data_IF_240902264512
#
_entry.id   IF_240902264512
#
_cell.length_a   1.000
_cell.length_b   1.000
_cell.length_c   1.000
_cell.angle_alpha   90.00
_cell.angle_beta   90.00
_cell.angle_gamma   90.00
#
_symmetry.space_group_name_H-M   'P 1'
#
loop_
_entity.id
_entity.type
_entity.pdbx_description
1 polymer ?
#
# COMPACT_ATOMS: atom_id res chain seq x y z
N UNK A 1 30.17 24.79 -12.69
CA UNK A 1 30.37 23.53 -13.73
C UNK A 1 29.56 22.74 -13.34
N UNK A 2 28.22 22.53 -14.23
CA UNK A 2 27.26 21.86 -14.06
C UNK A 2 27.33 19.97 -14.74
N UNK A 3 27.05 19.56 -12.95
CA UNK A 3 27.10 18.32 -12.99
C UNK A 3 26.41 16.98 -14.05
N UNK A 4 27.31 16.62 -14.93
CA UNK A 4 26.95 15.67 -15.49
C UNK A 4 26.20 14.18 -14.58
N UNK A 5 25.74 14.53 -13.39
CA UNK A 5 25.91 12.91 -12.45
C UNK A 5 24.37 13.36 -12.49
N UNK A 6 24.24 14.53 -11.71
CA UNK A 6 22.48 14.68 -11.74
C UNK A 6 21.58 14.41 -12.28
N UNK A 7 21.88 15.05 -13.92
CA UNK A 7 21.14 14.57 -15.69
C UNK A 7 21.06 12.74 -15.16
N UNK A 8 21.90 12.30 -14.76
CA UNK A 8 22.33 10.53 -15.33
C UNK A 8 21.33 9.63 -14.33
N UNK A 9 21.34 10.80 -12.73
CA UNK A 9 20.40 9.56 -11.75
C UNK A 9 18.96 9.59 -12.33
N UNK A 10 18.62 11.01 -12.30
CA UNK A 10 16.87 11.13 -12.65
C UNK A 10 16.50 10.39 -13.87
N UNK A 11 17.76 9.64 -14.73
CA UNK A 11 17.09 9.50 -16.07
C UNK A 11 16.87 7.94 -15.56
N UNK A 12 17.97 7.23 -14.75
CA UNK A 12 18.03 6.10 -14.15
C UNK A 12 16.82 6.15 -13.21
N UNK A 13 16.40 6.88 -12.13
CA UNK A 13 15.18 6.96 -11.76
C UNK A 13 14.09 6.82 -12.52
N UNK A 14 13.95 7.71 -13.22
CA UNK A 14 12.60 7.51 -14.09
C UNK A 14 12.82 6.27 -14.98
N UNK A 15 13.75 6.07 -15.32
CA UNK A 15 13.49 4.71 -16.15
C UNK A 15 12.87 3.68 -15.16
N UNK A 16 13.40 3.55 -13.70
CA UNK A 16 12.85 2.80 -13.06
C UNK A 16 11.62 2.81 -12.66
N UNK A 17 10.86 3.82 -12.33
CA UNK A 17 9.90 4.47 -12.29
C UNK A 17 8.77 4.28 -12.85
N UNK A 18 8.63 3.62 -14.90
CA UNK A 18 8.61 3.71 -15.60
C UNK A 18 8.06 2.41 -15.74
N UNK A 19 8.82 1.50 -15.60
CA UNK A 19 9.50 -0.27 -15.60
C UNK A 19 8.67 -1.05 -14.53
N UNK A 20 8.34 0.12 -13.39
CA UNK A 20 7.69 -0.42 -12.11
C UNK A 20 6.07 0.11 -12.41
N UNK A 21 5.92 1.12 -12.91
CA UNK A 21 4.47 1.37 -13.59
C UNK A 21 3.74 0.48 -14.63
N UNK A 22 4.90 -0.03 -15.67
CA UNK A 22 4.28 -0.66 -16.83
C UNK A 22 4.56 -2.14 -16.01
N UNK A 23 4.79 -2.73 -15.39
CA UNK A 23 5.25 -3.72 -14.82
C UNK A 23 3.66 -3.96 -13.93
N UNK A 24 3.10 -2.88 -12.83
CA UNK A 24 2.05 -3.61 -12.38
C UNK A 24 0.82 -3.49 -13.35
N UNK A 25 0.63 -2.51 -14.55
CA UNK A 25 -0.22 -2.12 -15.81
C UNK A 25 -0.34 -3.80 -16.33
N UNK A 26 0.87 -4.24 -16.43
CA UNK A 26 0.94 -5.57 -17.20
C UNK A 26 0.56 -6.15 -16.27
N UNK A 27 0.36 -6.92 -14.99
CA UNK A 27 0.69 -7.66 -13.98
C UNK A 27 -1.54 -7.37 -14.01
N UNK A 28 -2.12 -6.03 -13.52
CA UNK A 28 -3.45 -5.84 -13.53
C UNK A 28 -4.15 -6.36 -14.54
N UNK A 29 -3.10 -6.36 -15.82
CA UNK A 29 -3.85 -6.53 -17.48
C UNK A 29 -4.16 -8.18 -17.38
N UNK A 30 -2.95 -8.90 -16.35
CA UNK A 30 -2.53 -10.70 -16.68
C UNK A 30 -3.79 -10.79 -16.12
N UNK A 31 -4.17 -10.54 -14.52
CA UNK A 31 -4.97 -10.82 -13.80
C UNK A 31 -6.76 -10.71 -14.07
N UNK A 32 -6.55 -9.79 -14.66
CA UNK A 32 -7.88 -9.32 -15.16
C UNK A 32 -8.37 -10.65 -16.68
N UNK A 33 -7.43 -10.77 -17.31
CA UNK A 33 -7.73 -11.32 -18.53
C UNK A 33 -7.80 -12.67 -17.68
N UNK A 34 -6.74 -13.18 -16.59
CA UNK A 34 -7.06 -14.60 -16.79
C UNK A 34 -8.40 -14.78 -15.84
N UNK A 35 -8.93 -13.95 -14.62
CA UNK A 35 -10.33 -14.14 -14.20
C UNK A 35 -11.41 -14.12 -15.37
N UNK A 36 -11.19 -13.43 -16.03
CA UNK A 36 -12.37 -13.20 -17.35
C UNK A 36 -12.38 -14.56 -18.15
N UNK A 37 -10.86 -14.94 -18.63
CA UNK A 37 -10.88 -16.34 -19.30
C UNK A 37 -11.52 -17.50 -18.22
N UNK A 38 -11.13 -17.43 -16.93
CA UNK A 38 -11.37 -18.33 -15.82
C UNK A 38 -13.33 -18.85 -15.64
N UNK A 39 -13.55 -17.36 -15.61
CA UNK A 39 -15.05 -16.70 -15.53
C UNK A 39 -16.20 -17.39 -17.02
N UNK A 40 -15.60 -16.92 -17.77
CA UNK A 40 -16.06 -17.97 -19.39
C UNK A 40 -15.39 -19.16 -19.45
N UNK A 41 -14.72 -19.81 -18.91
CA UNK A 41 -14.55 -21.54 -18.71
C UNK A 41 -15.27 -22.09 -18.04
N UNK A 42 -15.60 -21.60 -17.05
CA UNK A 42 -16.71 -22.01 -15.49
C UNK A 42 -18.05 -22.39 -16.65
N UNK A 43 -18.33 -23.93 -16.31
CA UNK A 43 -19.28 -24.21 -16.82
C UNK A 43 -21.03 -23.52 -16.14
N UNK A 44 -21.58 -23.85 -17.34
CA UNK A 44 -22.87 -23.09 -16.81
C UNK A 44 -23.84 -23.83 -15.46
N UNK A 45 -23.67 -25.38 -15.14
CA UNK A 45 -23.49 -25.64 -13.82
C UNK A 45 -23.67 -25.64 -12.64
N UNK A 46 -22.07 -24.88 -13.06
CA UNK A 46 -21.68 -23.83 -11.47
C UNK A 46 -21.85 -22.52 -11.28
N UNK A 47 -22.07 -21.70 -12.24
CA UNK A 47 -23.06 -20.36 -12.70
C UNK A 47 -24.60 -20.58 -11.81
N UNK A 48 -25.33 -21.40 -12.19
CA UNK A 48 -26.45 -21.81 -11.50
C UNK A 48 -26.40 -21.95 -9.61
N UNK A 49 -25.19 -22.52 -9.53
CA UNK A 49 -25.15 -23.46 -8.15
C UNK A 49 -24.61 -21.89 -7.22
N UNK A 50 -24.26 -20.51 -8.16
CA UNK A 50 -23.51 -19.20 -7.34
C UNK A 50 -24.72 -18.75 -7.34
N UNK A 51 -25.33 -18.56 -8.34
CA UNK A 51 -26.52 -17.64 -8.46
C UNK A 51 -27.63 -18.06 -7.63
N UNK A 52 -27.91 -19.58 -7.04
CA UNK A 52 -28.91 -19.49 -5.94
C UNK A 52 -28.00 -19.52 -4.91
N UNK A 53 -26.48 -19.44 -4.67
CA UNK A 53 -26.17 -19.26 -3.34
C UNK A 53 -26.08 -18.00 -3.29
N UNK A 54 -25.85 -17.04 -3.99
CA UNK A 54 -25.69 -15.48 -4.60
C UNK A 54 -27.36 -14.77 -4.08
N UNK A 55 -28.40 -15.58 -4.20
CA UNK A 55 -29.71 -14.87 -4.11
C UNK A 55 -29.86 -15.83 -2.86
N UNK A 56 -29.56 -16.56 -2.26
CA UNK A 56 -29.56 -17.32 -0.80
C UNK A 56 -28.84 -16.29 0.05
N UNK A 57 -27.69 -15.56 -0.43
CA UNK A 57 -26.91 -13.97 -0.33
C UNK A 57 -27.77 -12.61 -0.24
N UNK A 58 -28.07 -12.77 -1.04
CA UNK A 58 -29.44 -11.63 -1.28
C UNK A 58 -30.43 -11.56 -0.48
N UNK A 59 -31.03 -12.50 -0.09
CA UNK A 59 -32.37 -13.23 0.70
C UNK A 59 -31.69 -12.27 1.86
N UNK A 60 -33.07 -11.47 2.39
CA UNK A 60 -32.57 -10.86 3.46
C UNK A 60 -33.27 -12.19 4.40
N UNK A 61 -32.29 -12.08 5.26
CA UNK A 61 -32.23 -13.25 7.34
C UNK A 61 -33.46 -13.34 7.70
N UNK A 62 -34.45 -13.57 6.77
CA UNK A 62 -35.73 -13.57 7.78
C UNK A 62 -36.88 -14.59 7.49
N UNK A 63 -36.14 -15.95 5.98
CA UNK A 63 -37.18 -16.53 5.74
C UNK A 63 -36.87 -17.73 6.04
N UNK A 64 -35.57 -18.31 6.75
CA UNK A 64 -35.50 -19.93 7.49
C UNK A 64 -35.79 -19.66 8.87
N UNK A 65 -36.65 -19.57 9.23
CA UNK A 65 -36.88 -19.86 10.83
C UNK A 65 -36.16 -21.22 11.20
N UNK A 66 -35.38 -21.71 12.19
CA UNK A 66 -35.10 -22.32 12.54
C UNK A 66 -32.98 -22.34 13.62
N UNK A 67 -32.88 -21.35 13.77
CA UNK A 67 -31.52 -21.01 14.39
C UNK A 67 -31.09 -19.52 14.50
N UNK A 68 -31.94 -18.83 15.26
CA UNK A 68 -31.80 -17.71 16.12
C UNK A 68 -30.39 -17.80 17.23
N UNK A 69 -29.23 -18.21 17.04
CA UNK A 69 -27.96 -18.65 17.74
C UNK A 69 -26.69 -18.11 16.76
N UNK A 70 -26.83 -17.94 15.77
CA UNK A 70 -25.38 -18.35 14.43
C UNK A 70 -24.99 -16.62 14.02
N UNK A 71 -26.37 -16.26 13.97
CA UNK A 71 -26.22 -14.72 12.79
C UNK A 71 -25.39 -13.53 13.72
N UNK A 72 -24.89 -13.34 14.41
CA UNK A 72 -24.40 -12.41 15.50
C UNK A 72 -23.22 -12.62 14.78
N UNK A 73 -22.43 -13.80 15.39
CA UNK A 73 -20.87 -13.72 15.64
C UNK A 73 -20.10 -13.50 14.07
N UNK A 74 -20.52 -13.74 13.28
CA UNK A 74 -19.87 -12.78 11.71
C UNK A 74 -20.28 -12.03 11.43
N UNK A 75 -21.15 -10.94 11.70
CA UNK A 75 -21.43 -9.10 11.73
C UNK A 75 -20.31 -8.89 13.12
N UNK A 76 -20.21 -9.15 13.91
CA UNK A 76 -19.10 -8.66 14.80
C UNK A 76 -18.07 -8.34 14.78
N UNK A 77 -17.38 -9.93 13.72
CA UNK A 77 -16.29 -10.16 13.31
C UNK A 77 -15.85 -9.19 12.01
N UNK A 78 -16.96 -8.60 11.32
CA UNK A 78 -17.12 -8.11 10.08
C UNK A 78 -17.02 -6.87 10.54
N UNK A 79 -17.87 -6.14 11.71
CA UNK A 79 -17.57 -5.10 12.26
C UNK A 79 -16.22 -4.64 12.96
N UNK A 80 -15.54 -5.36 13.41
CA UNK A 80 -14.30 -5.08 14.10
C UNK A 80 -12.94 -5.17 13.39
N UNK A 81 -13.41 -6.12 11.90
CA UNK A 81 -12.11 -5.96 11.20
C UNK A 81 -12.74 -4.67 10.15
N UNK A 82 -13.40 -4.01 10.17
CA UNK A 82 -14.01 -2.80 9.87
C UNK A 82 -12.88 -1.14 10.56
N UNK A 83 -13.33 -1.88 11.47
CA UNK A 83 -12.92 -0.87 12.97
C UNK A 83 -11.14 -0.71 12.78
N UNK A 84 -10.66 -1.90 12.67
CA UNK A 84 -9.27 -2.10 12.72
C UNK A 84 -8.26 -1.65 11.51
N UNK A 85 -9.15 -2.18 10.24
CA UNK A 85 -8.94 -1.09 8.81
C UNK A 85 -9.33 0.32 9.27
N UNK A 86 -10.15 1.38 9.72
CA UNK A 86 -9.86 2.83 10.05
C UNK A 86 -9.03 3.01 10.77
N UNK A 87 -8.57 2.09 12.03
CA UNK A 87 -7.43 2.22 13.16
C UNK A 87 -6.25 2.30 12.18
N UNK A 88 -6.29 1.55 11.95
CA UNK A 88 -4.55 1.13 10.99
C UNK A 88 -4.37 2.27 9.81
N UNK A 89 -5.35 2.94 9.08
CA UNK A 89 -5.34 3.91 8.32
C UNK A 89 -5.13 5.24 9.49
N UNK A 90 -5.78 5.70 10.14
CA UNK A 90 -5.28 6.47 11.35
C UNK A 90 -3.89 6.56 11.82
N UNK A 91 -3.24 5.22 11.95
CA UNK A 91 -1.95 5.47 12.93
C UNK A 91 -0.93 5.41 11.88
N UNK A 92 -1.17 4.71 10.41
CA UNK A 92 -0.08 4.78 9.23
C UNK A 92 -0.16 6.65 9.17
N UNK A 93 -1.03 7.18 8.85
CA UNK A 93 -1.66 8.74 8.64
C UNK A 93 -0.55 9.15 9.59
N UNK A 94 -0.80 9.24 10.87
CA UNK A 94 0.00 9.71 11.74
C UNK A 94 1.70 9.48 11.94
N UNK A 95 1.61 8.48 11.90
CA UNK A 95 3.22 7.59 11.89
C UNK A 95 3.71 8.59 10.47
N UNK A 96 3.28 8.81 9.30
CA UNK A 96 3.79 9.41 8.19
C UNK A 96 3.88 10.95 8.17
N UNK A 97 2.83 11.16 8.95
CA UNK A 97 2.66 13.46 9.22
C UNK A 97 4.45 13.20 10.23
N UNK A 98 4.15 12.18 11.42
CA UNK A 98 5.36 12.36 12.26
C UNK A 98 6.98 12.39 11.75
N UNK A 99 7.07 11.24 10.57
CA UNK A 99 7.83 11.24 10.32
C UNK A 99 8.35 12.41 9.18
N UNK A 100 7.23 12.86 8.31
CA UNK A 100 7.52 13.89 7.22
C UNK A 100 7.77 15.46 8.07
N UNK A 101 7.23 15.12 9.27
CA UNK A 101 7.38 17.17 10.48
C UNK A 101 9.36 16.65 10.38
N UNK A 102 9.74 14.96 11.31
CA UNK A 102 10.95 15.15 11.36
C UNK A 102 11.99 15.00 10.38
N UNK A 103 11.76 14.03 9.14
CA UNK A 103 12.27 14.83 8.06
C UNK A 103 12.41 16.22 7.79
N UNK A 104 11.46 16.95 7.63
CA UNK A 104 11.52 18.33 7.66
C UNK A 104 12.03 19.08 8.52
N UNK A 105 12.36 18.62 9.88
CA UNK A 105 13.24 19.33 10.75
C UNK A 105 15.04 19.09 10.37
N UNK A 106 15.06 17.58 9.65
CA UNK A 106 16.49 17.05 9.88
C UNK A 106 17.18 17.40 8.73
N UNK A 107 16.33 17.58 7.31
CA UNK A 107 16.90 17.92 6.35
C UNK A 107 17.89 19.13 6.22
N UNK A 108 17.43 20.32 6.85
CA UNK A 108 18.01 21.01 7.07
C UNK A 108 19.63 20.93 7.56
N UNK A 109 19.22 20.38 9.24
CA UNK A 109 20.60 20.05 9.62
C UNK A 109 21.24 18.82 9.02
N UNK A 110 20.82 17.56 8.07
CA UNK A 110 22.18 17.33 7.42
C UNK A 110 22.76 18.21 6.42
N UNK A 111 21.80 19.03 5.73
CA UNK A 111 22.32 19.60 4.68
C UNK A 111 23.57 20.77 4.89
N UNK A 112 23.33 20.72 6.40
CA UNK A 112 24.55 21.82 7.09
C UNK A 112 25.83 20.85 7.22
N UNK A 113 25.47 19.37 7.55
CA UNK A 113 26.87 18.76 8.32
C UNK A 113 26.86 18.33 7.17
N UNK A 114 26.69 18.11 5.80
CA UNK A 114 27.46 17.61 4.90
C UNK A 114 28.01 18.38 4.22
N UNK A 115 27.56 20.02 4.58
CA UNK A 115 28.96 20.93 3.90
C UNK A 115 29.54 20.90 4.40
N UNK A 116 29.68 20.86 6.10
CA UNK A 116 30.78 20.91 6.91
C UNK A 116 31.65 19.80 6.81
N UNK A 117 31.33 18.47 6.59
CA UNK A 117 32.22 17.49 6.15
C UNK A 117 32.70 17.71 4.83
N UNK A 118 32.18 18.20 3.66
CA UNK A 118 32.82 18.59 2.61
C UNK A 118 34.06 19.12 2.77
N UNK A 119 34.18 20.94 3.82
CA UNK A 119 35.42 21.55 3.94
C UNK A 119 36.13 21.37 4.73
N UNK A 120 35.73 20.49 5.96
CA UNK A 120 36.89 19.95 6.92
C UNK A 120 36.62 18.30 7.37
N UNK A 121 36.63 17.13 7.17
CA UNK A 121 36.34 15.80 7.11
C UNK A 121 36.98 15.43 8.97
N UNK A 122 35.63 15.59 9.61
CA UNK A 122 35.60 15.18 10.94
C UNK A 122 34.55 14.34 11.46
N UNK A 123 35.23 13.33 12.34
CA UNK A 123 34.35 12.26 12.54
C UNK A 123 32.96 12.17 13.46
N UNK A 124 32.97 14.09 14.08
CA UNK A 124 31.96 14.38 14.61
C UNK A 124 30.77 14.74 13.49
N UNK A 125 31.11 15.37 11.84
CA UNK A 125 30.41 15.43 10.88
C UNK A 125 30.02 14.84 10.53
N UNK A 126 30.58 13.56 10.05
CA UNK A 126 30.06 11.91 9.97
C UNK A 126 28.68 11.87 11.02
N UNK A 127 29.08 11.57 12.03
CA UNK A 127 28.57 10.78 13.21
C UNK A 127 26.59 11.71 12.99
N UNK A 128 26.81 12.87 13.15
CA UNK A 128 25.85 13.87 12.82
C UNK A 128 24.90 13.77 11.39
N UNK A 129 25.97 13.14 10.29
CA UNK A 129 25.18 13.23 8.99
C UNK A 129 24.50 11.38 9.31
N UNK A 130 25.19 10.75 9.83
CA UNK A 130 24.14 9.20 10.12
C UNK A 130 22.74 9.81 11.31
N UNK A 131 23.16 10.29 11.85
CA UNK A 131 21.79 11.00 12.66
C UNK A 131 20.45 11.61 12.31
N UNK A 132 21.10 12.55 11.36
CA UNK A 132 19.89 13.54 11.03
C UNK A 132 19.84 13.25 9.08
N UNK A 133 20.51 12.31 8.69
CA UNK A 133 20.16 12.03 7.05
C UNK A 133 19.90 10.68 6.91
N UNK A 134 19.72 9.93 8.23
CA UNK A 134 18.68 8.65 7.55
C UNK A 134 16.72 8.92 8.00
#
# INVERSE_FOLDING_TARGET
MSSPTRRRDLYVSLKLIVCIALGIWLGALAVFLTGLLYYKSLPPAQTQALDNAAAQLSAPPGQKAGNTAAAEPETEMFRKYQQSLRESEARQAREQAQEQQQRTFNRPKCDFWMQQDRTAPSEKSRASINQYCG
#
